data_IF_138942398039
#
_entry.id   IF_138942398039
#
_cell.length_a   1.000
_cell.length_b   1.000
_cell.length_c   1.000
_cell.angle_alpha   90.00
_cell.angle_beta   90.00
_cell.angle_gamma   90.00
#
_symmetry.space_group_name_H-M   'P 1'
#
loop_
_entity.id
_entity.type
_entity.pdbx_description
1 polymer ?
#
# COMPACT_ATOMS: atom_id res chain seq x y z
N UNK A 1 -26.88 35.13 30.04
CA UNK A 1 -28.33 35.18 30.55
C UNK A 1 -28.08 35.85 31.49
N UNK A 2 -29.56 36.89 31.61
CA UNK A 2 -30.58 37.21 31.98
C UNK A 2 -31.51 37.01 31.76
N UNK A 3 -32.76 36.77 32.92
CA UNK A 3 -33.97 36.92 33.40
C UNK A 3 -34.80 37.56 34.08
N UNK A 4 -35.46 38.29 33.42
CA UNK A 4 -36.36 39.37 34.15
C UNK A 4 -37.61 38.89 34.24
N UNK A 5 -38.10 38.99 35.58
CA UNK A 5 -39.35 38.50 35.76
C UNK A 5 -40.63 39.83 36.06
N UNK A 6 -41.48 39.29 35.73
CA UNK A 6 -42.14 41.35 35.50
C UNK A 6 -43.98 40.59 36.63
N UNK A 7 -44.44 41.50 37.12
CA UNK A 7 -45.70 41.16 37.63
C UNK A 7 -46.46 42.77 37.72
N UNK A 8 -47.68 42.40 36.91
CA UNK A 8 -48.67 43.92 36.79
C UNK A 8 -49.23 43.93 38.04
N UNK A 9 -49.11 43.54 38.73
CA UNK A 9 -50.03 43.78 40.41
C UNK A 9 -48.91 44.64 41.67
N UNK A 10 -47.68 44.35 40.90
CA UNK A 10 -46.62 44.88 41.85
C UNK A 10 -46.76 46.77 41.15
N UNK A 11 -46.40 47.57 42.26
CA UNK A 11 -46.43 49.16 42.10
C UNK A 11 -45.24 49.61 41.16
N UNK A 12 -44.06 49.06 41.82
CA UNK A 12 -42.74 49.45 41.50
C UNK A 12 -42.42 48.98 39.31
N UNK A 13 -43.43 48.30 38.98
CA UNK A 13 -43.02 47.12 37.75
C UNK A 13 -43.42 48.72 36.34
N UNK A 14 -43.84 48.90 36.47
CA UNK A 14 -44.09 50.71 35.67
C UNK A 14 -43.11 51.29 35.84
N UNK A 15 -42.51 51.93 37.00
CA UNK A 15 -41.19 52.59 37.23
C UNK A 15 -40.38 51.63 36.43
N UNK A 16 -40.22 50.29 37.08
CA UNK A 16 -38.91 49.60 36.67
C UNK A 16 -38.54 49.28 34.62
N UNK A 17 -40.06 48.89 34.21
CA UNK A 17 -39.88 48.96 32.70
C UNK A 17 -39.47 50.32 32.11
N UNK A 18 -39.91 51.30 32.30
CA UNK A 18 -39.94 52.87 31.67
C UNK A 18 -38.06 53.03 31.92
N UNK A 19 -38.18 53.29 33.13
CA UNK A 19 -36.26 54.08 33.85
C UNK A 19 -35.30 52.82 33.55
N UNK A 20 -35.77 51.47 33.68
CA UNK A 20 -34.39 50.82 33.87
C UNK A 20 -34.76 50.02 32.10
N UNK A 21 -35.31 49.30 31.96
CA UNK A 21 -35.65 48.24 30.69
C UNK A 21 -35.13 49.08 29.41
N UNK A 22 -36.11 50.39 29.50
CA UNK A 22 -35.57 51.19 28.21
C UNK A 22 -34.76 52.18 28.39
N UNK A 23 -34.09 52.35 29.38
CA UNK A 23 -32.54 52.33 29.14
C UNK A 23 -31.21 52.10 27.94
N UNK A 24 -30.93 53.11 27.53
CA UNK A 24 -30.08 53.13 26.34
C UNK A 24 -28.78 52.91 26.50
N UNK A 25 -28.33 53.21 27.88
CA UNK A 25 -26.90 52.44 28.58
C UNK A 25 -26.85 50.97 28.76
N UNK A 26 -27.90 49.93 29.13
CA UNK A 26 -28.31 49.06 29.52
C UNK A 26 -28.72 48.44 27.84
N UNK A 27 -29.32 48.69 27.36
CA UNK A 27 -29.65 48.19 26.01
C UNK A 27 -28.12 47.94 25.24
N UNK A 28 -27.22 49.65 25.20
CA UNK A 28 -26.26 49.06 24.22
C UNK A 28 -25.12 48.17 25.09
N UNK A 29 -24.98 48.07 26.52
CA UNK A 29 -24.10 47.55 27.49
C UNK A 29 -24.76 45.49 26.73
N UNK A 30 -26.07 45.37 26.64
CA UNK A 30 -26.58 43.91 26.60
C UNK A 30 -26.13 43.72 25.07
N UNK A 31 -26.03 44.27 24.27
CA UNK A 31 -25.77 44.20 22.70
C UNK A 31 -24.38 43.99 22.39
N UNK A 32 -23.31 44.78 23.25
CA UNK A 32 -21.93 44.89 23.26
C UNK A 32 -21.64 43.41 23.60
N UNK A 33 -22.30 42.86 24.99
CA UNK A 33 -21.68 41.79 25.57
C UNK A 33 -22.40 40.46 25.09
N UNK A 34 -23.40 40.63 24.02
CA UNK A 34 -24.07 39.78 23.46
C UNK A 34 -25.01 38.37 24.71
N UNK A 35 -25.80 39.36 25.42
CA UNK A 35 -25.78 39.12 26.48
C UNK A 35 -27.76 38.59 25.86
N UNK A 36 -27.91 37.20 26.35
CA UNK A 36 -29.30 36.66 25.85
C UNK A 36 -30.12 37.05 27.08
N UNK A 37 -31.25 37.69 26.73
CA UNK A 37 -32.55 38.14 27.65
C UNK A 37 -33.47 37.43 27.41
N UNK A 38 -34.06 36.66 28.60
CA UNK A 38 -35.21 36.46 28.65
C UNK A 38 -36.43 37.01 29.37
N UNK A 39 -37.41 37.35 29.32
CA UNK A 39 -38.00 38.21 29.96
C UNK A 39 -39.62 37.50 30.29
N UNK A 40 -40.68 37.55 31.17
CA UNK A 40 -41.46 36.88 31.33
C UNK A 40 -42.52 37.55 32.51
N UNK A 41 -43.56 37.62 32.13
CA UNK A 41 -44.66 37.96 33.23
C UNK A 41 -45.10 36.72 34.29
N UNK A 42 -45.24 36.81 34.96
CA UNK A 42 -45.73 35.51 36.32
C UNK A 42 -47.10 34.89 36.13
N UNK A 43 -47.85 36.42 35.80
CA UNK A 43 -48.79 35.63 35.77
C UNK A 43 -49.10 34.72 34.59
N UNK A 44 -47.93 34.06 33.01
CA UNK A 44 -47.78 33.08 32.68
C UNK A 44 -47.37 31.98 33.42
N UNK A 45 -47.77 30.63 32.96
CA UNK A 45 -47.55 29.82 33.43
C UNK A 45 -45.90 29.07 33.47
N UNK A 46 -45.05 29.47 32.42
CA UNK A 46 -43.53 29.36 32.14
C UNK A 46 -42.96 30.21 33.45
N UNK A 47 -43.61 31.33 33.31
CA UNK A 47 -42.57 32.55 34.14
C UNK A 47 -42.53 32.10 35.43
N UNK A 48 -43.83 31.85 35.98
CA UNK A 48 -44.30 31.14 37.48
C UNK A 48 -43.79 30.21 37.64
N UNK A 49 -43.22 29.11 36.40
CA UNK A 49 -42.39 28.08 36.87
C UNK A 49 -40.75 28.34 37.03
N UNK A 50 -40.29 29.45 36.27
CA UNK A 50 -38.95 30.04 36.46
C UNK A 50 -38.75 31.23 37.48
N UNK A 51 -39.87 31.58 38.03
CA UNK A 51 -40.22 32.19 39.32
C UNK A 51 -39.43 31.52 40.69
N UNK A 52 -40.65 30.19 40.36
CA UNK A 52 -39.71 29.17 41.58
C UNK A 52 -39.33 28.48 41.31
N UNK A 53 -38.31 28.32 40.37
CA UNK A 53 -36.95 27.78 40.20
C UNK A 53 -35.85 28.59 40.65
N UNK A 54 -35.88 30.04 40.26
CA UNK A 54 -35.49 31.20 40.99
C UNK A 54 -35.59 31.25 42.37
N UNK A 55 -36.22 30.99 42.90
CA UNK A 55 -36.72 31.18 44.53
C UNK A 55 -36.98 32.98 44.20
N UNK A 56 -37.81 33.45 43.01
CA UNK A 56 -38.43 34.86 43.12
C UNK A 56 -39.02 34.97 44.25
N UNK A 57 -38.89 36.09 45.09
CA UNK A 57 -39.32 36.54 46.51
C UNK A 57 -40.66 37.93 46.02
N UNK A 58 -39.67 39.00 45.40
CA UNK A 58 -40.16 40.14 45.32
C UNK A 58 -40.47 40.56 43.32
N UNK A 59 -41.28 41.10 42.62
CA UNK A 59 -40.65 41.84 41.68
C UNK A 59 -40.82 43.32 41.43
N UNK A 60 -39.91 44.06 40.59
CA UNK A 60 -39.82 42.91 39.48
C UNK A 60 -38.53 42.15 39.83
N UNK A 61 -37.62 41.31 39.31
CA UNK A 61 -36.75 40.49 39.78
C UNK A 61 -35.53 40.16 38.65
N UNK A 62 -34.70 40.47 38.31
CA UNK A 62 -33.61 40.11 37.77
C UNK A 62 -32.53 39.16 38.15
N UNK A 63 -32.27 37.81 37.31
CA UNK A 63 -31.08 36.85 37.73
C UNK A 63 -30.46 36.87 36.49
N UNK A 64 -29.18 37.08 37.28
CA UNK A 64 -27.96 36.98 36.14
C UNK A 64 -27.31 35.39 36.22
N UNK A 65 -27.35 34.92 34.70
CA UNK A 65 -27.32 33.01 34.75
C UNK A 65 -26.24 33.18 34.28
N UNK A 66 -25.31 32.33 34.37
CA UNK A 66 -23.88 31.75 33.90
C UNK A 66 -23.71 30.69 34.06
N UNK A 67 -22.78 30.05 32.92
CA UNK A 67 -22.04 28.43 33.15
C UNK A 67 -20.93 28.28 34.36
N UNK A 68 -21.25 27.57 35.31
CA UNK A 68 -19.80 27.52 36.11
C UNK A 68 -19.87 25.72 36.33
N UNK A 69 -18.17 25.98 36.84
CA UNK A 69 -17.65 25.13 36.82
C UNK A 69 -17.73 25.14 38.06
N UNK A 70 -18.13 23.91 38.71
CA UNK A 70 -17.96 23.38 40.20
C UNK A 70 -17.05 22.82 40.55
N UNK A 71 -15.90 22.78 41.01
CA UNK A 71 -15.04 21.89 41.67
C UNK A 71 -15.07 20.97 42.51
N UNK A 72 -16.70 21.01 42.94
CA UNK A 72 -16.59 19.82 43.63
C UNK A 72 -17.10 18.92 43.92
N UNK A 73 -17.22 18.10 42.35
CA UNK A 73 -16.86 16.52 41.96
C UNK A 73 -15.70 16.13 41.37
N UNK A 74 -15.21 15.74 42.13
CA UNK A 74 -13.85 15.01 41.87
C UNK A 74 -13.72 13.96 40.81
N UNK A 75 -14.18 14.33 39.62
CA UNK A 75 -14.22 13.69 38.59
C UNK A 75 -13.66 14.74 37.31
N UNK A 76 -12.38 14.88 36.69
CA UNK A 76 -12.26 14.93 35.53
C UNK A 76 -12.95 15.34 34.34
N UNK A 77 -14.36 15.44 34.77
CA UNK A 77 -15.44 15.45 33.69
C UNK A 77 -16.15 16.89 34.39
N UNK A 78 -15.89 17.66 34.95
CA UNK A 78 -16.91 18.72 35.62
C UNK A 78 -17.39 19.77 34.41
N UNK A 79 -18.73 18.96 34.00
CA UNK A 79 -19.55 19.56 32.99
C UNK A 79 -19.79 20.97 33.39
N UNK A 80 -20.11 21.99 32.38
CA UNK A 80 -20.66 23.25 32.87
C UNK A 80 -21.68 23.13 33.39
N UNK A 81 -22.43 24.03 34.81
CA UNK A 81 -23.70 23.92 34.91
C UNK A 81 -23.93 25.44 34.85
N UNK A 82 -25.40 25.40 34.37
CA UNK A 82 -25.68 26.99 34.81
C UNK A 82 -26.17 27.19 36.27
N UNK A 83 -26.15 28.54 36.51
CA UNK A 83 -26.16 28.53 38.22
C UNK A 83 -26.35 30.28 37.79
N UNK A 84 -27.46 30.54 38.74
CA UNK A 84 -27.51 31.72 39.63
C UNK A 84 -26.54 32.35 40.17
N UNK A 85 -26.03 33.46 39.37
CA UNK A 85 -24.58 34.04 40.12
C UNK A 85 -25.12 35.39 41.04
N UNK A 86 -25.91 36.53 39.97
CA UNK A 86 -26.48 37.53 41.18
C UNK A 86 -27.93 37.32 40.64
N UNK A 87 -28.65 38.15 41.93
CA UNK A 87 -30.11 38.33 41.98
C UNK A 87 -30.26 39.77 42.09
N UNK A 88 -30.95 40.27 41.82
CA UNK A 88 -31.98 41.81 41.92
C UNK A 88 -32.85 42.05 42.04
N UNK A 89 -33.04 42.44 43.49
CA UNK A 89 -34.51 42.07 44.08
C UNK A 89 -35.06 43.82 44.44
N UNK A 90 -36.38 44.42 43.65
CA UNK A 90 -36.65 45.72 44.19
C UNK A 90 -36.44 46.67 43.42
N UNK A 91 -36.58 47.79 43.71
CA UNK A 91 -36.39 49.39 42.64
C UNK A 91 -34.58 49.46 43.20
N UNK A 92 -34.39 49.07 41.88
CA UNK A 92 -32.78 49.97 41.20
C UNK A 92 -32.81 51.02 40.09
N UNK A 93 -31.42 50.88 39.92
CA UNK A 93 -31.50 52.10 39.08
C UNK A 93 -30.75 51.02 37.83
N UNK A 94 -30.69 51.81 36.21
CA UNK A 94 -29.63 51.07 35.17
C UNK A 94 -28.31 51.26 35.18
N UNK A 95 -27.76 52.27 36.14
CA UNK A 95 -26.43 52.22 36.39
C UNK A 95 -26.04 50.67 37.56
N UNK A 96 -27.05 50.85 38.18
CA UNK A 96 -26.53 49.74 39.36
C UNK A 96 -26.71 48.29 38.40
N UNK A 97 -27.66 47.98 38.08
CA UNK A 97 -27.86 46.82 36.77
C UNK A 97 -26.57 46.96 36.18
N UNK A 98 -26.15 47.38 35.58
CA UNK A 98 -24.68 47.25 34.40
C UNK A 98 -24.03 47.45 35.76
N UNK A 99 -23.49 47.80 36.72
CA UNK A 99 -22.43 47.58 37.28
C UNK A 99 -22.47 46.20 38.03
N UNK A 100 -23.65 46.05 38.78
CA UNK A 100 -23.82 44.30 39.29
C UNK A 100 -22.99 43.26 38.08
N UNK A 101 -23.92 43.66 36.90
CA UNK A 101 -23.56 42.64 35.61
C UNK A 101 -21.83 42.55 35.11
N UNK A 102 -21.49 43.80 35.17
CA UNK A 102 -19.92 43.64 35.47
C UNK A 102 -18.89 43.23 35.89
N UNK A 103 -19.30 43.06 36.91
CA UNK A 103 -18.96 42.42 38.29
C UNK A 103 -19.60 40.69 37.93
N UNK A 104 -20.27 40.38 37.96
CA UNK A 104 -20.71 39.20 37.53
C UNK A 104 -19.87 38.55 36.31
N UNK A 105 -19.61 38.93 35.11
CA UNK A 105 -18.98 39.30 33.87
C UNK A 105 -17.30 39.05 34.61
N UNK A 106 -16.56 39.81 34.98
CA UNK A 106 -15.31 39.70 35.34
C UNK A 106 -15.03 38.63 36.18
N UNK A 107 -16.11 38.07 36.99
CA UNK A 107 -15.82 36.89 38.21
C UNK A 107 -16.07 35.62 37.12
N UNK A 108 -16.88 35.83 36.06
CA UNK A 108 -16.95 34.47 34.96
C UNK A 108 -15.87 34.41 33.97
N UNK A 109 -15.51 35.33 33.73
CA UNK A 109 -14.33 35.41 32.67
C UNK A 109 -13.39 34.77 33.23
N UNK A 110 -12.76 34.22 34.63
CA UNK A 110 -12.10 33.75 34.62
C UNK A 110 -12.41 32.04 34.43
N UNK A 111 -13.36 31.90 34.99
CA UNK A 111 -13.72 29.74 34.82
C UNK A 111 -13.97 29.89 33.42
N UNK A 112 -14.53 31.22 32.28
CA UNK A 112 -14.94 30.91 30.97
C UNK A 112 -13.92 30.61 30.31
N UNK A 113 -12.34 31.11 30.58
CA UNK A 113 -11.36 31.54 30.21
C UNK A 113 -10.63 30.17 30.35
N UNK A 114 -10.76 29.54 31.51
CA UNK A 114 -10.12 28.64 32.02
C UNK A 114 -10.96 27.01 31.43
N UNK A 115 -12.11 27.47 30.97
CA UNK A 115 -12.96 25.95 30.07
C UNK A 115 -12.41 26.48 28.74
N UNK A 116 -12.35 27.49 28.45
CA UNK A 116 -12.09 27.56 26.56
C UNK A 116 -10.26 26.91 26.55
N UNK A 117 -9.13 27.55 27.18
CA UNK A 117 -8.27 26.73 27.54
C UNK A 117 -8.02 25.43 27.97
N UNK A 118 -8.43 24.25 28.54
CA UNK A 118 -8.71 23.26 28.43
C UNK A 118 -9.53 22.36 27.49
N UNK A 119 -10.29 23.21 26.93
CA UNK A 119 -10.62 22.66 25.76
C UNK A 119 -10.17 22.65 24.23
N UNK A 120 -9.25 23.80 24.38
CA UNK A 120 -8.18 24.01 23.80
C UNK A 120 -7.02 22.79 23.65
N UNK A 121 -6.31 23.02 24.74
CA UNK A 121 -5.65 21.69 25.53
C UNK A 121 -5.81 20.44 24.64
N UNK A 122 -7.22 20.06 25.26
CA UNK A 122 -7.80 18.62 24.73
C UNK A 122 -7.84 18.48 23.41
N UNK A 123 -8.19 19.70 22.33
CA UNK A 123 -7.82 19.37 21.12
C UNK A 123 -6.81 19.34 20.40
N UNK A 124 -5.81 20.22 20.61
CA UNK A 124 -4.34 19.85 20.66
C UNK A 124 -3.61 18.67 20.80
N UNK A 125 -4.50 18.25 21.92
CA UNK A 125 -3.40 16.81 22.45
C UNK A 125 -4.14 15.66 21.58
N UNK A 126 -5.74 16.10 21.20
CA UNK A 126 -6.58 14.87 20.13
C UNK A 126 -5.43 15.20 19.00
N UNK A 127 -5.25 16.16 18.25
CA UNK A 127 -4.49 16.71 17.31
C UNK A 127 -3.06 16.36 16.94
N UNK A 128 -2.72 15.96 18.09
CA UNK A 128 -0.45 15.10 18.17
C UNK A 128 -0.98 13.63 18.28
N UNK A 129 -2.23 13.58 18.96
CA UNK A 129 -1.95 11.87 18.87
C UNK A 129 -2.34 11.11 17.51
N UNK A 130 -3.68 12.23 17.11
CA UNK A 130 -4.15 11.55 15.58
C UNK A 130 -2.61 11.41 14.83
N UNK A 131 -1.67 12.49 15.01
CA UNK A 131 -0.80 13.10 13.98
C UNK A 131 0.22 11.92 14.05
N UNK A 132 0.54 11.47 15.60
CA UNK A 132 1.50 10.11 15.86
C UNK A 132 0.97 8.99 15.18
N UNK A 133 -0.31 8.85 15.41
CA UNK A 133 -0.88 7.44 14.75
C UNK A 133 -0.78 7.42 13.47
N UNK A 134 -1.16 8.50 12.32
CA UNK A 134 -0.76 8.40 11.00
C UNK A 134 0.73 8.22 10.59
N UNK A 135 1.49 8.92 11.41
CA UNK A 135 2.91 8.83 11.26
C UNK A 135 3.23 7.43 11.41
N UNK A 136 2.72 6.47 12.16
CA UNK A 136 3.27 5.25 12.81
C UNK A 136 2.33 4.58 11.87
N UNK A 137 0.97 4.53 11.31
CA UNK A 137 0.85 3.55 10.32
C UNK A 137 1.29 3.78 8.65
N UNK A 138 1.99 4.58 8.65
CA UNK A 138 2.54 5.07 7.07
C UNK A 138 3.47 3.84 7.34
N UNK A 139 4.35 4.35 9.03
CA UNK A 139 5.70 3.42 8.76
C UNK A 139 5.69 1.89 8.70
N UNK A 140 4.55 1.75 9.55
CA UNK A 140 4.23 0.30 9.85
C UNK A 140 3.56 -0.43 7.97
N UNK A 141 2.76 0.54 7.22
CA UNK A 141 2.47 0.34 5.36
C UNK A 141 3.77 -0.15 5.10
N UNK A 142 4.95 0.87 5.04
CA UNK A 142 6.36 0.95 4.41
C UNK A 142 7.05 -0.12 4.86
N UNK A 143 7.36 -0.67 5.88
CA UNK A 143 8.07 -1.65 6.44
C UNK A 143 7.08 -3.17 6.00
N UNK A 144 5.88 -3.20 5.94
CA UNK A 144 5.11 -4.17 5.77
C UNK A 144 5.29 -4.32 4.19
N UNK A 145 5.42 -3.30 3.19
CA UNK A 145 5.53 -3.58 1.78
C UNK A 145 6.76 -4.03 1.57
N UNK A 146 7.81 -3.53 2.28
CA UNK A 146 9.51 -3.94 2.27
C UNK A 146 9.77 -5.39 2.53
N UNK A 147 9.01 -6.16 3.37
CA UNK A 147 8.87 -7.60 3.58
C UNK A 147 8.06 -8.48 2.91
N UNK A 148 7.30 -7.74 2.55
CA UNK A 148 6.65 -8.67 1.69
C UNK A 148 7.34 -8.70 -0.24
N UNK A 149 8.09 -7.21 -0.22
CA UNK A 149 8.70 -7.14 -1.58
C UNK A 149 10.26 -7.74 -1.77
N UNK A 150 10.73 -8.34 -0.50
CA UNK A 150 12.31 -9.43 -0.20
C UNK A 150 11.74 -10.76 -0.40
N UNK A 151 10.39 -10.84 0.33
CA UNK A 151 9.53 -12.27 0.25
C UNK A 151 9.58 -12.95 -1.01
N UNK A 152 9.04 -11.95 -1.62
CA UNK A 152 8.65 -11.97 -3.83
C UNK A 152 9.76 -12.27 -4.25
N UNK A 153 10.95 -11.34 -3.94
CA UNK A 153 12.29 -11.33 -4.75
C UNK A 153 12.96 -12.89 -4.29
N UNK A 154 12.87 -13.27 -2.87
CA UNK A 154 13.52 -14.35 -2.47
C UNK A 154 12.63 -15.66 -3.27
N UNK A 155 10.96 -15.62 -2.93
CA UNK A 155 10.64 -16.52 -3.79
C UNK A 155 11.07 -16.49 -5.18
N UNK A 156 10.85 -15.67 -6.37
CA UNK A 156 11.41 -15.85 -7.61
C UNK A 156 12.59 -16.13 -7.82
N UNK A 157 13.51 -15.75 -7.00
CA UNK A 157 15.17 -15.96 -7.04
C UNK A 157 15.35 -17.74 -7.19
N UNK A 158 14.58 -18.40 -5.69
CA UNK A 158 14.27 -19.38 -5.86
C UNK A 158 13.62 -20.51 -6.84
N UNK A 159 12.62 -19.65 -7.35
CA UNK A 159 12.23 -20.38 -8.48
C UNK A 159 12.76 -20.60 -9.60
N UNK A 160 13.94 -19.12 -10.30
CA UNK A 160 14.67 -19.25 -11.06
C UNK A 160 15.99 -20.38 -11.01
N UNK A 161 16.51 -20.52 -9.38
CA UNK A 161 17.30 -21.46 -9.05
C UNK A 161 16.76 -22.99 -9.43
N UNK A 162 15.70 -23.14 -9.24
CA UNK A 162 15.04 -24.45 -9.10
C UNK A 162 14.59 -24.91 -10.43
N UNK A 163 14.24 -23.58 -11.43
CA UNK A 163 14.12 -23.99 -13.09
C UNK A 163 15.70 -24.58 -14.08
N UNK A 164 16.46 -23.16 -13.30
CA UNK A 164 17.83 -23.70 -14.13
C UNK A 164 18.38 -24.90 -13.56
N UNK A 165 18.23 -25.39 -12.23
CA UNK A 165 18.72 -26.26 -12.33
C UNK A 165 18.07 -28.24 -13.13
N UNK A 166 16.49 -27.41 -13.03
CA UNK A 166 15.49 -29.08 -13.67
C UNK A 166 16.17 -28.37 -14.96
N UNK A 167 16.54 -27.57 -15.70
CA UNK A 167 16.61 -27.28 -16.88
C UNK A 167 18.35 -28.37 -17.40
N UNK A 168 19.14 -27.99 -16.40
CA UNK A 168 20.61 -28.72 -16.06
C UNK A 168 20.35 -30.14 -15.99
N UNK A 169 19.37 -30.96 -15.60
CA UNK A 169 19.05 -32.24 -15.34
C UNK A 169 18.22 -32.77 -16.63
N UNK A 170 17.67 -31.91 -16.76
CA UNK A 170 16.38 -32.34 -18.44
C UNK A 170 17.93 -32.48 -19.36
N UNK A 171 18.53 -31.64 -19.82
CA UNK A 171 19.54 -31.51 -20.31
C UNK A 171 20.49 -32.58 -20.40
N UNK A 172 21.28 -33.08 -19.50
CA UNK A 172 21.67 -34.22 -19.10
C UNK A 172 21.32 -35.52 -19.75
N UNK A 173 19.79 -35.80 -18.78
CA UNK A 173 19.50 -36.74 -19.64
C UNK A 173 19.38 -36.79 -20.83
N UNK A 174 18.72 -35.73 -21.54
CA UNK A 174 18.48 -35.97 -23.05
C UNK A 174 19.98 -36.23 -23.37
N UNK A 175 21.06 -35.58 -23.28
CA UNK A 175 22.36 -35.75 -23.69
C UNK A 175 22.76 -37.60 -23.78
N UNK A 176 22.84 -37.73 -22.43
CA UNK A 176 22.81 -39.66 -22.31
C UNK A 176 22.26 -40.10 -22.51
N UNK A 177 20.74 -40.10 -23.48
CA UNK A 177 19.59 -41.00 -24.49
C UNK A 177 20.32 -40.73 -25.40
N UNK A 178 20.82 -39.50 -26.09
CA UNK A 178 21.37 -39.36 -27.68
C UNK A 178 23.09 -40.05 -27.56
N UNK A 179 23.45 -40.41 -26.25
CA UNK A 179 24.13 -41.17 -26.62
C UNK A 179 24.67 -42.52 -27.19
N UNK A 180 23.54 -43.29 -26.00
CA UNK A 180 23.10 -44.39 -26.23
C UNK A 180 22.70 -44.69 -27.39
N UNK A 181 21.43 -43.63 -28.18
CA UNK A 181 20.96 -44.25 -29.51
C UNK A 181 21.98 -43.73 -30.55
N UNK A 182 22.55 -42.79 -30.45
CA UNK A 182 24.58 -42.84 -31.30
C UNK A 182 24.92 -44.17 -31.29
N UNK A 183 25.11 -45.21 -30.62
CA UNK A 183 25.78 -46.32 -30.05
C UNK A 183 25.08 -47.37 -30.48
N UNK A 184 23.64 -47.47 -30.58
CA UNK A 184 22.72 -48.18 -31.06
C UNK A 184 22.81 -48.83 -32.37
N UNK A 185 22.82 -47.05 -33.35
CA UNK A 185 22.65 -47.44 -34.72
C UNK A 185 24.22 -48.12 -35.26
N UNK A 186 24.08 -49.05 -34.86
CA UNK A 186 25.31 -50.15 -35.67
C UNK A 186 24.87 -50.30 -37.43
N UNK A 187 25.47 -49.82 -37.85
CA UNK A 187 25.63 -49.75 -39.53
C UNK A 187 25.75 -51.37 -39.81
N UNK A 188 24.02 -51.27 -40.83
CA UNK A 188 23.74 -52.08 -41.52
C UNK A 188 24.41 -51.95 -43.09
N UNK A 189 25.69 -52.87 -43.49
CA UNK A 189 25.91 -52.62 -44.38
C UNK A 189 25.44 -52.34 -45.79
N UNK A 190 24.30 -52.54 -46.21
CA UNK A 190 22.94 -52.14 -47.81
C UNK A 190 23.02 -51.05 -47.70
N UNK A 191 23.33 -49.82 -46.76
CA UNK A 191 22.41 -48.45 -47.65
C UNK A 191 23.85 -47.28 -47.57
N UNK A 192 23.44 -46.50 -48.57
CA UNK A 192 24.66 -45.52 -49.09
C UNK A 192 24.90 -44.52 -48.26
N UNK A 193 26.34 -44.66 -47.61
CA UNK A 193 26.58 -43.78 -46.46
C UNK A 193 27.33 -42.62 -46.67
N UNK A 194 27.19 -41.92 -46.13
CA UNK A 194 28.49 -40.05 -46.14
C UNK A 194 29.12 -40.13 -45.33
N UNK A 195 30.06 -39.81 -45.37
CA UNK A 195 31.51 -39.71 -44.58
C UNK A 195 31.35 -38.05 -44.05
N UNK A 196 31.00 -37.34 -42.91
CA UNK A 196 31.32 -36.12 -42.57
C UNK A 196 32.35 -36.33 -41.58
N UNK A 197 33.36 -35.24 -41.24
CA UNK A 197 34.41 -34.67 -40.48
C UNK A 197 33.47 -33.02 -39.75
N UNK A 198 33.21 -33.66 -38.77
CA UNK A 198 33.16 -32.07 -37.57
C UNK A 198 34.41 -31.53 -37.22
N UNK A 199 34.55 -30.26 -37.32
CA UNK A 199 35.35 -29.57 -36.65
C UNK A 199 34.98 -28.75 -35.51
N UNK A 200 35.09 -29.50 -34.24
CA UNK A 200 34.74 -28.66 -32.87
C UNK A 200 35.63 -27.44 -32.66
N UNK A 201 34.62 -26.67 -31.49
CA UNK A 201 35.21 -25.39 -31.43
C UNK A 201 36.55 -25.68 -30.23
N UNK A 202 36.54 -26.94 -29.75
CA UNK A 202 38.03 -27.53 -29.57
C UNK A 202 39.09 -27.88 -29.85
N UNK A 203 38.90 -27.68 -31.50
CA UNK A 203 39.93 -28.11 -32.27
C UNK A 203 40.09 -29.23 -32.41
N UNK A 204 39.30 -30.50 -31.89
CA UNK A 204 38.86 -31.63 -31.96
C UNK A 204 38.26 -32.27 -33.32
N UNK A 205 38.57 -32.93 -34.17
CA UNK A 205 38.02 -33.51 -35.36
C UNK A 205 37.23 -34.58 -35.32
N UNK A 206 36.01 -34.67 -34.92
CA UNK A 206 35.02 -36.08 -34.91
C UNK A 206 34.42 -36.53 -36.72
N UNK A 207 35.55 -37.69 -37.28
CA UNK A 207 35.01 -38.30 -38.03
C UNK A 207 33.81 -39.33 -38.08
N UNK A 208 32.43 -39.30 -38.42
CA UNK A 208 31.23 -40.05 -38.51
C UNK A 208 30.74 -40.46 -39.94
N UNK A 209 30.36 -41.72 -39.94
CA UNK A 209 29.65 -42.41 -41.23
C UNK A 209 28.42 -41.94 -40.85
N UNK A 210 27.18 -41.39 -41.93
CA UNK A 210 25.76 -41.28 -41.46
C UNK A 210 24.84 -41.75 -42.85
N UNK A 211 23.92 -42.64 -42.71
CA UNK A 211 22.72 -43.16 -44.02
C UNK A 211 22.51 -41.56 -44.55
N UNK A 212 22.57 -41.82 -45.79
CA UNK A 212 21.58 -41.09 -46.69
C UNK A 212 20.30 -40.71 -46.28
N UNK A 213 19.80 -41.38 -45.14
CA UNK A 213 18.22 -41.44 -45.13
C UNK A 213 18.20 -40.59 -43.81
N UNK A 214 19.03 -40.32 -43.11
CA UNK A 214 19.96 -39.00 -41.88
C UNK A 214 19.24 -37.89 -41.91
N UNK A 215 18.61 -37.44 -40.91
CA UNK A 215 17.76 -36.15 -40.81
C UNK A 215 19.14 -34.87 -40.99
N UNK A 216 18.86 -33.77 -40.23
CA UNK A 216 19.85 -32.90 -40.60
C UNK A 216 19.59 -32.55 -38.86
N UNK A 217 18.68 -32.81 -38.19
CA UNK A 217 18.79 -33.09 -36.91
C UNK A 217 19.68 -34.31 -36.16
N UNK A 218 19.42 -35.29 -36.86
CA UNK A 218 20.78 -36.12 -36.48
C UNK A 218 22.01 -35.53 -36.38
N UNK A 219 22.56 -34.78 -37.62
CA UNK A 219 23.94 -33.78 -37.30
C UNK A 219 24.18 -33.32 -35.93
N UNK A 220 23.05 -32.21 -35.95
CA UNK A 220 23.01 -31.84 -35.03
C UNK A 220 22.99 -32.94 -33.00
N UNK A 221 22.35 -33.82 -33.13
CA UNK A 221 22.26 -34.34 -32.22
C UNK A 221 23.44 -35.48 -31.96
N UNK A 222 24.32 -35.42 -32.92
CA UNK A 222 25.91 -36.21 -33.19
C UNK A 222 26.62 -35.19 -32.29
N UNK A 223 26.64 -33.75 -32.98
CA UNK A 223 27.61 -33.10 -32.35
C UNK A 223 27.25 -32.29 -31.14
N UNK A 224 26.16 -32.36 -30.24
CA UNK A 224 25.83 -32.27 -28.98
C UNK A 224 26.50 -33.68 -28.27
N UNK A 225 26.00 -34.85 -28.80
CA UNK A 225 26.39 -35.87 -27.39
C UNK A 225 28.03 -36.49 -27.96
N UNK A 226 28.72 -36.04 -28.91
CA UNK A 226 30.19 -36.31 -29.24
C UNK A 226 31.27 -35.99 -27.97
N UNK A 227 31.26 -34.82 -27.39
CA UNK A 227 31.77 -34.14 -26.21
C UNK A 227 31.67 -35.38 -24.79
N UNK A 228 30.36 -35.73 -24.87
CA UNK A 228 29.96 -36.82 -23.45
C UNK A 228 29.97 -38.44 -23.73
N UNK A 229 30.31 -38.99 -25.57
CA UNK A 229 30.08 -40.17 -25.42
C UNK A 229 31.21 -40.71 -24.66
N UNK A 230 32.65 -40.38 -25.13
CA UNK A 230 33.59 -41.40 -23.95
C UNK A 230 33.02 -41.07 -22.29
N UNK A 231 32.29 -40.12 -21.66
CA UNK A 231 31.77 -39.65 -20.08
C UNK A 231 30.69 -40.38 -19.94
N UNK A 232 30.06 -40.96 -20.57
CA UNK A 232 28.81 -41.91 -20.48
C UNK A 232 28.81 -43.15 -21.10
N UNK A 233 30.26 -43.80 -21.62
CA UNK A 233 30.70 -44.59 -22.17
C UNK A 233 30.26 -45.65 -21.13
N UNK A 234 30.25 -45.88 -19.37
CA UNK A 234 30.08 -46.80 -18.62
C UNK A 234 28.72 -46.42 -17.74
N UNK A 235 28.44 -45.78 -17.97
CA UNK A 235 26.68 -45.28 -17.14
C UNK A 235 25.34 -46.19 -18.01
N UNK A 236 24.87 -46.38 -17.14
CA UNK A 236 23.26 -47.58 -17.05
C UNK A 236 22.55 -46.27 -18.03
N UNK A 237 21.87 -47.22 -19.18
CA UNK A 237 20.79 -46.42 -20.13
C UNK A 237 19.95 -46.35 -19.92
N UNK A 238 19.45 -45.40 -20.19
CA UNK A 238 18.44 -44.63 -20.05
C UNK A 238 17.50 -44.26 -21.07
N UNK A 239 15.73 -45.24 -20.86
CA UNK A 239 15.20 -44.96 -21.89
C UNK A 239 14.09 -44.28 -22.17
N UNK A 240 13.96 -43.40 -21.29
CA UNK A 240 13.01 -42.22 -21.44
C UNK A 240 13.17 -40.73 -21.56
N UNK A 241 13.41 -39.77 -22.24
CA UNK A 241 13.68 -38.84 -22.46
C UNK A 241 12.39 -38.27 -22.11
N UNK A 242 12.00 -37.22 -21.25
CA UNK A 242 10.87 -36.32 -20.73
C UNK A 242 10.11 -35.99 -22.16
N UNK A 243 8.57 -36.57 -21.86
CA UNK A 243 8.04 -36.27 -23.32
C UNK A 243 7.48 -34.72 -24.08
N UNK A 244 7.69 -33.86 -22.95
CA UNK A 244 7.88 -32.34 -23.60
C UNK A 244 9.29 -31.70 -23.67
N UNK A 245 9.93 -32.37 -23.35
CA UNK A 245 11.56 -31.47 -23.56
C UNK A 245 11.93 -30.80 -24.91
N UNK A 246 11.94 -29.97 -25.16
CA UNK A 246 12.06 -29.64 -26.85
C UNK A 246 13.96 -29.18 -26.74
N UNK A 247 14.75 -29.78 -26.60
CA UNK A 247 16.28 -29.52 -26.92
C UNK A 247 16.75 -28.70 -27.41
N UNK A 248 17.29 -27.21 -27.53
CA UNK A 248 17.73 -25.75 -27.63
C UNK A 248 18.85 -26.05 -28.15
N UNK A 249 20.06 -26.46 -28.84
CA UNK A 249 20.83 -26.61 -29.43
C UNK A 249 21.60 -24.87 -29.15
N UNK A 250 22.61 -24.88 -28.56
CA UNK A 250 23.50 -23.33 -28.32
C UNK A 250 24.73 -23.57 -29.55
N UNK A 251 24.44 -24.29 -30.66
CA UNK A 251 25.30 -23.63 -31.09
C UNK A 251 25.11 -23.93 -32.89
N UNK A 252 25.63 -23.50 -33.65
CA UNK A 252 25.62 -23.39 -35.49
C UNK A 252 26.17 -24.64 -36.06
N UNK A 253 26.17 -25.49 -36.79
CA UNK A 253 26.85 -26.11 -37.33
C UNK A 253 26.82 -25.10 -39.26
N UNK A 254 28.03 -25.30 -39.94
CA UNK A 254 28.39 -24.76 -41.11
C UNK A 254 29.50 -25.27 -42.18
N UNK A 255 29.09 -25.27 -43.50
CA UNK A 255 30.06 -25.81 -44.14
C UNK A 255 31.60 -25.20 -44.36
N UNK A 256 32.58 -25.33 -44.76
CA UNK A 256 33.97 -24.93 -44.99
C UNK A 256 33.76 -23.82 -46.12
N UNK A 257 33.64 -23.89 -47.52
CA UNK A 257 33.38 -23.65 -48.28
C UNK A 257 32.26 -24.49 -49.71
N UNK A 258 31.22 -23.26 -49.87
CA UNK A 258 30.65 -22.27 -49.82
C UNK A 258 30.53 -22.11 -48.15
N UNK A 259 30.39 -21.11 -47.96
CA UNK A 259 29.86 -21.33 -46.16
C UNK A 259 28.74 -21.33 -46.25
N UNK A 260 27.97 -22.34 -45.61
CA UNK A 260 26.21 -22.62 -45.56
C UNK A 260 25.95 -22.91 -44.35
N UNK A 261 24.86 -22.25 -43.52
CA UNK A 261 24.55 -22.22 -42.10
C UNK A 261 23.06 -23.51 -42.33
N UNK A 262 23.88 -24.70 -41.62
CA UNK A 262 22.39 -25.60 -41.68
C UNK A 262 21.56 -25.42 -40.58
N UNK A 263 20.60 -25.33 -40.31
CA UNK A 263 19.44 -25.49 -39.17
C UNK A 263 19.10 -26.87 -38.74
N UNK A 264 18.42 -27.00 -37.71
CA UNK A 264 18.30 -28.12 -37.34
C UNK A 264 17.02 -28.82 -37.07
N UNK A 265 16.81 -29.35 -38.76
CA UNK A 265 15.19 -29.44 -39.53
C UNK A 265 15.29 -31.16 -38.96
N UNK A 266 14.08 -31.16 -38.56
CA UNK A 266 13.97 -33.05 -38.84
C UNK A 266 13.66 -33.33 -39.76
N UNK A 267 12.76 -32.64 -40.80
CA UNK A 267 12.35 -32.81 -42.11
C UNK A 267 13.00 -33.15 -43.35
N UNK A 268 14.75 -32.55 -43.17
CA UNK A 268 15.38 -32.21 -44.26
C UNK A 268 16.75 -33.57 -44.17
N UNK A 269 16.40 -34.38 -45.24
CA UNK A 269 17.62 -35.94 -44.97
C UNK A 269 18.67 -35.21 -45.19
N UNK A 270 19.79 -35.99 -45.43
CA UNK A 270 21.39 -35.40 -45.84
C UNK A 270 21.44 -35.67 -47.13
N UNK A 271 20.47 -36.32 -48.02
CA UNK A 271 20.87 -37.18 -49.39
C UNK A 271 20.97 -35.82 -50.82
N UNK A 272 19.31 -34.79 -49.42
CA UNK A 272 18.37 -33.96 -49.90
C UNK A 272 19.88 -32.65 -50.84
N UNK A 273 21.10 -32.19 -49.73
CA UNK A 273 21.87 -31.47 -49.38
C UNK A 273 23.22 -31.85 -50.19
N UNK A 274 23.24 -31.77 -51.54
CA UNK A 274 24.33 -32.00 -52.75
C UNK A 274 25.97 -31.50 -51.82
N UNK A 275 25.94 -30.50 -51.32
CA UNK A 275 26.77 -30.08 -50.36
C UNK A 275 27.45 -31.03 -49.17
N UNK A 276 27.04 -31.97 -48.95
CA UNK A 276 26.87 -32.54 -47.65
C UNK A 276 27.67 -34.44 -48.21
N UNK A 277 27.02 -34.10 -49.75
CA UNK A 277 27.31 -35.39 -50.55
C UNK A 277 28.67 -35.78 -51.69
N UNK A 278 29.55 -36.45 -51.11
CA UNK A 278 29.48 -37.61 -51.08
C UNK A 278 30.84 -37.51 -49.54
N UNK A 279 31.10 -36.63 -49.40
CA UNK A 279 32.24 -36.15 -48.29
C UNK A 279 32.18 -35.13 -47.65
N UNK A 280 31.64 -34.33 -46.19
CA UNK A 280 31.10 -33.04 -46.08
C UNK A 280 32.56 -32.57 -44.72
N UNK A 281 32.75 -31.30 -44.75
CA UNK A 281 33.88 -31.25 -43.55
C UNK A 281 32.97 -30.23 -43.13
N UNK A 282 32.31 -30.02 -41.80
CA UNK A 282 31.09 -29.20 -40.77
C UNK A 282 32.10 -28.35 -40.15
N UNK A 283 31.93 -27.32 -39.44
CA UNK A 283 32.60 -26.47 -38.50
C UNK A 283 31.57 -26.21 -37.69
N UNK A 284 31.66 -26.47 -35.95
CA UNK A 284 30.35 -26.30 -34.94
C UNK A 284 31.23 -24.78 -34.68
N UNK A 285 30.49 -23.74 -34.90
CA UNK A 285 30.83 -22.23 -33.90
C UNK A 285 29.19 -22.69 -32.21
N UNK A 286 29.93 -22.31 -31.45
CA UNK A 286 29.05 -21.86 -30.02
C UNK A 286 28.26 -20.69 -30.31
N UNK A 287 27.24 -20.65 -29.93
CA UNK A 287 25.60 -19.55 -30.02
C UNK A 287 26.96 -18.54 -28.66
N UNK A 288 27.07 -17.21 -28.29
CA UNK A 288 27.59 -16.86 -27.30
C UNK A 288 26.30 -16.10 -26.18
N UNK A 289 26.55 -16.62 -24.76
CA UNK A 289 25.18 -16.57 -24.41
C UNK A 289 25.13 -15.03 -23.68
N UNK A 290 25.94 -14.15 -24.22
CA UNK A 290 26.15 -12.86 -23.46
C UNK A 290 25.20 -11.77 -23.91
N UNK A 291 24.18 -12.13 -24.91
CA UNK A 291 23.19 -10.67 -25.23
C UNK A 291 21.92 -11.23 -24.21
N UNK A 292 21.20 -11.60 -23.94
CA UNK A 292 20.12 -11.62 -23.44
C UNK A 292 19.60 -11.90 -21.84
N UNK A 293 20.98 -11.78 -20.97
CA UNK A 293 20.90 -11.41 -19.82
C UNK A 293 20.91 -9.45 -19.41
N UNK A 294 21.01 -8.73 -20.36
CA UNK A 294 20.98 -7.25 -20.12
C UNK A 294 19.36 -6.43 -20.04
N UNK A 295 18.23 -6.87 -20.34
CA UNK A 295 17.14 -6.01 -20.50
C UNK A 295 16.19 -6.39 -19.64
N UNK A 296 16.30 -6.54 -18.53
CA UNK A 296 15.13 -6.75 -17.31
C UNK A 296 14.94 -6.16 -15.97
N UNK A 297 16.61 -5.02 -15.86
CA UNK A 297 16.14 -4.69 -14.69
C UNK A 297 16.70 -2.96 -15.15
N UNK A 298 16.36 -2.27 -16.29
CA UNK A 298 15.78 -0.91 -16.40
C UNK A 298 14.35 -0.54 -16.47
N UNK A 299 13.32 -1.03 -15.85
CA UNK A 299 12.33 -0.10 -14.89
C UNK A 299 11.84 -0.14 -13.81
N UNK A 300 13.04 0.84 -13.07
CA UNK A 300 11.99 1.44 -12.01
C UNK A 300 12.34 3.03 -11.80
#
# INVERSE_FOLDING_TARGET
>A
MMVILQSEEHDDNDAFCRNILTSLELIEFLRLYQVIVWGGNVRRTEAFQVSNILEATTYPFIAIIALQTSPSSGSSLSSPKMSVIDRIEGPTTSAAVIRRFQNVIARTEININRMRAEREQREQEQALRREQERAYAESLRIDREREKRIMRERQAAAMRERARLLEKKNRKLYIRYLCQKLRDDSMDSNEKTVRISFRMADGSRAIRKFKGSDTLETLYQFVEAHPYMEIYENESCIDEVPEDYVHKYKFTVHSAYPRTVYQADPEKKIIDEKSLWPSATLIVDPEDEDEEENQEDDDE
#
